data_IF_160419706469
#
_entry.id   IF_160419706469
#
_cell.length_a   1.000
_cell.length_b   1.000
_cell.length_c   1.000
_cell.angle_alpha   90.00
_cell.angle_beta   90.00
_cell.angle_gamma   90.00
#
_symmetry.space_group_name_H-M   'P 1'
#
loop_
_entity.id
_entity.type
_entity.pdbx_description
1 polymer ?
#
# COMPACT_ATOMS: atom_id res chain seq x y z
N UNK A 1 -15.39 -12.06 -4.52
CA UNK A 1 -14.45 -12.04 -4.28
C UNK A 1 -13.37 -12.54 -5.19
N UNK A 2 -11.72 -11.45 -4.46
CA UNK A 2 -10.98 -11.47 -5.99
C UNK A 2 -10.61 -12.67 -6.11
N UNK A 3 -10.47 -13.26 -7.77
CA UNK A 3 -10.96 -14.48 -8.36
C UNK A 3 -8.80 -14.33 -9.12
N UNK A 4 -8.23 -15.23 -9.43
CA UNK A 4 -6.87 -15.45 -9.70
C UNK A 4 -7.14 -16.80 -10.61
N UNK A 5 -6.85 -16.68 -11.73
CA UNK A 5 -6.51 -17.79 -12.90
C UNK A 5 -5.27 -18.20 -13.26
N UNK A 6 -4.49 -19.66 -12.56
CA UNK A 6 -3.41 -19.79 -12.98
C UNK A 6 -3.48 -20.24 -14.26
N UNK A 7 -1.87 -19.63 -15.21
CA UNK A 7 -2.39 -20.76 -16.84
C UNK A 7 -1.16 -21.35 -16.70
N UNK A 8 -0.67 -22.75 -16.61
CA UNK A 8 0.79 -23.10 -16.79
C UNK A 8 1.08 -23.67 -18.29
N UNK A 9 2.13 -23.53 -18.44
CA UNK A 9 2.45 -23.73 -19.72
C UNK A 9 4.11 -24.19 -20.19
N UNK A 10 4.29 -25.06 -21.01
CA UNK A 10 5.27 -25.52 -21.28
C UNK A 10 5.67 -25.03 -22.62
N UNK A 11 6.55 -24.09 -23.39
CA UNK A 11 7.05 -23.68 -24.44
C UNK A 11 8.11 -23.40 -24.46
N UNK A 12 9.07 -23.77 -25.75
CA UNK A 12 10.31 -23.70 -26.40
C UNK A 12 10.28 -22.07 -26.43
N UNK A 13 8.89 -21.46 -27.64
CA UNK A 13 9.14 -20.64 -28.04
C UNK A 13 7.91 -19.02 -26.93
N UNK A 14 8.58 -19.04 -26.20
CA UNK A 14 8.19 -17.82 -25.14
C UNK A 14 8.05 -16.42 -25.62
N UNK A 15 9.15 -16.12 -26.41
CA UNK A 15 9.18 -14.60 -26.73
C UNK A 15 7.87 -14.96 -28.07
N UNK A 16 7.77 -15.45 -28.61
CA UNK A 16 6.59 -15.44 -29.49
C UNK A 16 5.17 -16.17 -29.20
N UNK A 17 5.34 -16.26 -27.80
CA UNK A 17 3.93 -16.32 -27.07
C UNK A 17 3.73 -14.87 -26.28
N UNK A 18 4.86 -14.70 -25.77
CA UNK A 18 5.10 -12.72 -24.97
C UNK A 18 4.53 -12.24 -26.34
N UNK A 19 4.98 -11.79 -27.34
CA UNK A 19 4.15 -11.05 -28.69
C UNK A 19 2.85 -11.04 -28.68
N UNK A 20 2.43 -12.25 -29.00
CA UNK A 20 0.95 -12.71 -28.92
C UNK A 20 0.43 -12.42 -27.69
N UNK A 21 0.88 -12.04 -26.40
CA UNK A 21 -0.05 -11.39 -25.50
C UNK A 21 0.22 -10.18 -25.56
N UNK A 22 1.04 -9.25 -25.44
CA UNK A 22 1.33 -8.32 -25.89
C UNK A 22 -0.27 -7.20 -26.94
N UNK A 23 0.06 -8.44 -28.12
CA UNK A 23 -0.91 -8.22 -29.28
C UNK A 23 -2.34 -8.26 -28.22
N UNK A 24 -2.50 -9.34 -27.64
CA UNK A 24 -3.77 -9.59 -26.92
C UNK A 24 -3.94 -8.26 -25.92
N UNK A 25 -3.42 -7.96 -25.04
CA UNK A 25 -3.66 -6.56 -24.22
C UNK A 25 -4.17 -5.09 -25.01
N UNK A 26 -3.05 -4.94 -25.87
CA UNK A 26 -3.98 -3.73 -27.10
C UNK A 26 -5.21 -4.16 -27.71
N UNK A 27 -5.62 -5.30 -27.85
CA UNK A 27 -6.54 -5.55 -28.88
C UNK A 27 -8.05 -5.68 -27.95
N UNK A 28 -7.73 -5.79 -26.25
CA UNK A 28 -8.55 -6.26 -25.27
C UNK A 28 -8.86 -4.73 -24.73
N UNK A 29 -8.13 -3.79 -24.85
CA UNK A 29 -8.14 -2.47 -24.21
C UNK A 29 -9.36 -2.20 -24.25
N UNK A 30 -10.08 -1.57 -22.74
CA UNK A 30 -11.18 -0.89 -22.92
C UNK A 30 -12.46 -1.98 -22.83
N UNK A 31 -11.87 -2.84 -22.60
CA UNK A 31 -12.93 -4.55 -22.64
C UNK A 31 -12.52 -5.51 -21.29
N UNK A 32 -11.30 -5.88 -21.58
CA UNK A 32 -10.76 -6.77 -20.63
C UNK A 32 -10.77 -6.56 -19.23
N UNK A 33 -11.34 -7.33 -18.37
CA UNK A 33 -11.19 -6.97 -16.63
C UNK A 33 -9.88 -7.64 -15.75
N UNK A 34 -9.58 -8.23 -16.17
CA UNK A 34 -8.20 -8.25 -15.86
C UNK A 34 -7.49 -6.99 -15.18
N UNK A 35 -7.05 -7.25 -14.11
CA UNK A 35 -6.21 -6.26 -13.38
C UNK A 35 -5.44 -6.11 -13.38
N UNK A 36 -4.48 -7.58 -12.87
CA UNK A 36 -2.89 -7.53 -13.02
C UNK A 36 -3.00 -8.63 -13.47
N UNK A 37 -1.14 -8.94 -13.69
CA UNK A 37 -1.00 -10.30 -14.90
C UNK A 37 0.65 -10.24 -14.40
N UNK A 38 0.87 -11.45 -13.88
CA UNK A 38 1.94 -11.86 -13.55
C UNK A 38 2.75 -12.98 -14.74
N UNK A 39 4.03 -12.69 -14.97
CA UNK A 39 4.40 -13.87 -15.93
C UNK A 39 5.70 -14.80 -14.99
N UNK A 40 5.63 -15.98 -14.69
CA UNK A 40 7.05 -16.65 -13.80
C UNK A 40 7.77 -17.16 -14.83
N UNK A 41 9.23 -17.58 -15.36
CA UNK A 41 9.98 -18.50 -16.07
C UNK A 41 10.37 -19.15 -14.73
N UNK A 42 9.86 -20.89 -14.67
CA UNK A 42 10.48 -21.36 -14.21
C UNK A 42 12.04 -21.74 -14.05
N UNK A 43 12.51 -21.23 -12.75
CA UNK A 43 14.00 -21.73 -12.17
C UNK A 43 14.86 -22.95 -13.12
N UNK A 44 13.85 -23.72 -12.83
CA UNK A 44 14.54 -25.26 -13.14
C UNK A 44 13.88 -25.83 -14.09
N UNK A 45 12.97 -25.15 -14.85
CA UNK A 45 12.83 -25.71 -16.28
C UNK A 45 12.57 -24.44 -17.10
N UNK A 46 13.34 -24.40 -17.95
CA UNK A 46 13.50 -22.96 -19.12
C UNK A 46 12.39 -23.12 -19.96
N UNK A 47 11.85 -24.01 -19.73
CA UNK A 47 10.55 -24.09 -21.12
C UNK A 47 9.21 -24.15 -19.85
N UNK A 48 9.39 -24.06 -18.56
CA UNK A 48 8.30 -24.01 -18.06
C UNK A 48 8.08 -22.35 -17.67
N UNK A 49 6.64 -22.09 -17.96
CA UNK A 49 6.34 -20.96 -17.10
C UNK A 49 5.14 -21.09 -16.61
N UNK A 50 4.77 -20.27 -16.05
CA UNK A 50 3.20 -20.02 -15.15
C UNK A 50 2.74 -18.40 -15.03
N UNK A 51 1.68 -18.44 -15.70
CA UNK A 51 0.78 -17.30 -15.52
C UNK A 51 -0.08 -16.85 -15.19
N UNK A 52 -0.39 -15.62 -13.84
CA UNK A 52 -1.35 -15.86 -13.07
C UNK A 52 -2.28 -14.33 -13.12
N UNK A 53 -2.74 -14.82 -13.53
CA UNK A 53 -4.08 -13.48 -14.22
C UNK A 53 -4.87 -12.95 -12.98
N UNK A 54 -5.04 -12.10 -12.63
CA UNK A 54 -6.17 -11.43 -11.48
C UNK A 54 -7.35 -10.41 -11.88
N UNK A 55 -8.36 -10.97 -11.13
CA UNK A 55 -9.55 -10.43 -11.96
C UNK A 55 -10.44 -10.04 -10.30
N UNK A 56 -11.56 -9.48 -10.70
CA UNK A 56 -11.95 -8.53 -9.40
C UNK A 56 -13.01 -9.36 -8.81
N UNK A 57 -13.72 -10.40 -10.01
CA UNK A 57 -14.53 -11.91 -9.42
C UNK A 57 -13.97 -12.73 -10.94
N UNK A 58 -15.04 -13.92 -10.10
CA UNK A 58 -15.45 -15.01 -10.75
C UNK A 58 -15.71 -14.58 -12.27
N UNK A 59 -16.79 -13.74 -12.25
CA UNK A 59 -17.42 -13.14 -13.09
C UNK A 59 -16.70 -12.27 -13.87
N UNK A 60 -16.38 -11.40 -13.96
CA UNK A 60 -15.51 -10.86 -14.46
C UNK A 60 -14.35 -11.50 -15.04
N UNK A 61 -13.34 -12.48 -14.80
CA UNK A 61 -13.38 -13.42 -15.49
C UNK A 61 -13.62 -13.92 -16.37
N UNK A 62 -14.59 -14.89 -16.03
CA UNK A 62 -15.60 -15.24 -17.23
C UNK A 62 -16.17 -14.27 -18.48
N UNK A 63 -16.68 -12.70 -18.23
CA UNK A 63 -16.86 -12.12 -19.17
C UNK A 63 -15.28 -11.76 -20.29
N UNK A 64 -14.02 -11.60 -19.15
CA UNK A 64 -12.75 -11.71 -20.48
C UNK A 64 -12.74 -12.70 -20.74
N UNK A 65 -12.91 -14.36 -20.85
CA UNK A 65 -12.23 -15.23 -21.14
C UNK A 65 -13.40 -15.17 -22.46
N UNK A 66 -14.90 -15.47 -22.06
CA UNK A 66 -15.77 -14.75 -23.30
C UNK A 66 -15.57 -13.80 -24.73
N UNK A 67 -14.78 -13.34 -24.29
CA UNK A 67 -14.12 -12.34 -25.35
C UNK A 67 -13.88 -12.72 -26.56
N UNK A 68 -14.34 -12.38 -27.49
CA UNK A 68 -14.14 -13.33 -29.12
C UNK A 68 -12.49 -12.93 -29.37
N UNK A 69 -11.65 -12.07 -29.06
CA UNK A 69 -10.41 -11.87 -29.40
C UNK A 69 -9.33 -12.94 -28.12
N UNK A 70 -10.00 -13.12 -27.18
CA UNK A 70 -9.43 -14.11 -25.87
C UNK A 70 -9.78 -15.48 -26.57
N UNK A 71 -11.27 -15.77 -26.99
CA UNK A 71 -10.51 -17.06 -27.73
C UNK A 71 -9.52 -17.13 -28.52
N UNK A 72 -9.80 -16.58 -29.55
CA UNK A 72 -8.82 -16.65 -30.79
C UNK A 72 -7.18 -16.88 -29.96
N UNK A 73 -6.95 -16.03 -29.56
CA UNK A 73 -5.43 -15.60 -28.53
C UNK A 73 -5.17 -16.91 -27.76
N UNK A 74 -6.10 -17.76 -27.35
CA UNK A 74 -5.91 -18.76 -26.12
C UNK A 74 -6.32 -20.11 -27.57
N UNK A 75 -6.18 -20.09 -28.56
CA UNK A 75 -5.68 -21.35 -29.47
C UNK A 75 -5.05 -20.68 -29.98
N UNK A 76 -3.97 -19.65 -30.56
CA UNK A 76 -2.77 -19.38 -30.80
C UNK A 76 -1.53 -19.46 -29.42
N UNK A 77 -1.97 -19.53 -28.44
CA UNK A 77 -1.29 -19.61 -27.47
C UNK A 77 -1.05 -21.28 -27.19
N UNK A 78 -1.94 -22.06 -27.11
CA UNK A 78 -2.04 -23.70 -26.83
C UNK A 78 -0.91 -24.11 -27.91
N UNK A 79 -1.30 -23.43 -29.35
CA UNK A 79 -0.29 -23.91 -30.71
C UNK A 79 1.27 -23.37 -30.46
N UNK A 80 1.34 -22.38 -29.13
CA UNK A 80 2.33 -21.99 -29.06
C UNK A 80 3.55 -23.10 -27.94
N UNK A 81 2.25 -23.88 -27.49
CA UNK A 81 3.36 -24.90 -26.06
C UNK A 81 3.38 -25.98 -26.83
N UNK A 82 4.39 -26.66 -26.37
CA UNK A 82 5.17 -28.13 -26.50
C UNK A 82 4.06 -29.12 -25.76
N UNK A 83 3.23 -28.67 -24.87
CA UNK A 83 2.55 -29.31 -24.12
C UNK A 83 1.19 -29.02 -23.97
N UNK A 84 -0.05 -29.62 -23.98
CA UNK A 84 -1.21 -28.79 -23.66
C UNK A 84 -1.28 -27.64 -22.51
N UNK A 85 -1.70 -26.63 -22.15
CA UNK A 85 -1.73 -26.12 -21.04
C UNK A 85 -3.10 -26.22 -19.85
N UNK A 86 -2.16 -26.19 -18.75
CA UNK A 86 -3.42 -26.34 -17.73
C UNK A 86 -3.83 -24.62 -17.44
N UNK A 87 -5.04 -24.54 -16.84
CA UNK A 87 -5.92 -23.86 -16.46
C UNK A 87 -6.51 -24.11 -15.06
N UNK A 88 -6.20 -23.55 -13.55
CA UNK A 88 -6.42 -23.35 -12.19
C UNK A 88 -7.01 -22.22 -11.92
N UNK A 89 -8.29 -22.55 -11.60
CA UNK A 89 -9.47 -21.39 -11.31
C UNK A 89 -9.41 -21.25 -9.81
N UNK A 90 -8.79 -20.27 -9.12
CA UNK A 90 -8.81 -19.91 -7.43
C UNK A 90 -9.34 -18.90 -6.98
N UNK A 91 -10.06 -19.26 -5.91
CA UNK A 91 -10.97 -17.81 -4.89
C UNK A 91 -9.40 -17.91 -4.54
N UNK A 92 -9.12 -16.32 -4.05
CA UNK A 92 -8.36 -15.69 -3.06
C UNK A 92 -8.75 -15.88 -1.53
N UNK A 93 -7.72 -16.71 -0.88
CA UNK A 93 -8.24 -16.67 0.63
C UNK A 93 -7.53 -15.91 1.45
N UNK A 94 -6.71 -15.17 0.93
CA UNK A 94 -5.77 -14.39 2.15
C UNK A 94 -4.87 -13.54 0.65
N UNK A 95 -4.75 -12.28 0.58
CA UNK A 95 -3.85 -11.15 0.22
C UNK A 95 -3.22 -11.08 1.31
N UNK A 96 -1.31 -10.62 1.53
CA UNK A 96 -0.90 -9.87 2.33
C UNK A 96 -0.07 -8.41 1.87
N UNK A 97 -0.44 -7.46 2.63
CA UNK A 97 -0.02 -6.19 1.58
C UNK A 97 1.15 -6.23 3.24
N UNK A 98 2.28 -6.73 3.33
CA UNK A 98 3.01 -6.57 4.68
C UNK A 98 3.40 -5.54 4.83
N UNK A 99 3.96 -4.88 3.87
CA UNK A 99 4.30 -3.24 4.27
C UNK A 99 3.38 -2.36 4.68
N UNK A 100 2.04 -2.53 4.12
CA UNK A 100 0.44 -1.91 4.67
C UNK A 100 0.32 -2.32 6.04
N UNK A 101 0.90 -3.51 6.21
CA UNK A 101 0.40 -4.05 7.34
C UNK A 101 1.31 -3.80 8.74
N UNK A 102 2.58 -3.52 8.59
CA UNK A 102 3.46 -2.78 8.81
C UNK A 102 3.13 -1.41 9.59
N UNK A 103 2.71 -0.59 8.18
CA UNK A 103 2.46 0.88 8.69
C UNK A 103 1.38 0.89 9.10
N UNK A 104 0.39 0.19 9.16
CA UNK A 104 -1.05 0.46 9.80
C UNK A 104 -0.62 -0.14 11.47
N UNK A 105 0.25 -0.91 11.80
CA UNK A 105 0.33 -1.75 12.83
C UNK A 105 1.57 -0.07 14.02
N UNK A 106 2.02 0.53 13.08
CA UNK A 106 3.08 1.68 13.19
C UNK A 106 2.47 2.81 14.07
N UNK A 107 1.30 3.05 13.03
CA UNK A 107 0.11 3.81 13.91
C UNK A 107 -0.40 3.87 14.92
N UNK A 108 -1.09 2.47 15.06
CA UNK A 108 -1.67 1.30 15.98
C UNK A 108 -0.62 1.93 17.44
N UNK A 109 0.49 1.73 17.28
CA UNK A 109 1.82 2.09 18.29
C UNK A 109 1.86 3.09 19.09
N UNK A 110 1.85 3.57 18.09
CA UNK A 110 2.28 5.58 18.04
C UNK A 110 1.04 6.26 19.11
N UNK A 111 -0.82 5.27 18.71
CA UNK A 111 -1.74 5.68 19.35
C UNK A 111 -1.92 4.93 20.63
N UNK A 112 -1.33 4.28 21.13
CA UNK A 112 -1.98 3.19 21.85
C UNK A 112 -1.40 3.55 23.09
N UNK A 113 -2.68 3.35 24.34
CA UNK A 113 -2.34 4.23 25.28
C UNK A 113 -1.60 3.51 26.65
N UNK A 114 -0.60 4.56 27.00
CA UNK A 114 0.37 3.91 28.17
C UNK A 114 1.76 3.77 28.03
N UNK A 115 2.80 3.40 28.16
CA UNK A 115 4.04 3.42 27.62
C UNK A 115 3.93 3.20 25.95
N UNK A 116 4.97 4.13 25.59
CA UNK A 116 5.39 3.65 24.27
C UNK A 116 6.27 2.44 24.14
N UNK A 117 5.46 1.36 23.52
CA UNK A 117 6.17 0.39 22.84
C UNK A 117 7.50 0.46 22.33
N UNK A 118 8.78 -0.62 22.65
CA UNK A 118 9.62 -0.78 21.40
C UNK A 118 9.64 -0.26 20.08
N UNK A 119 9.77 0.29 18.78
CA UNK A 119 9.48 0.63 17.95
C UNK A 119 10.83 -0.13 17.12
N UNK A 120 11.66 -0.83 17.18
CA UNK A 120 12.51 -1.26 16.54
C UNK A 120 12.58 -2.38 15.78
N UNK A 121 10.78 -2.95 15.96
CA UNK A 121 10.49 -3.99 15.45
C UNK A 121 9.82 -3.72 13.76
N UNK A 122 9.19 -2.11 13.78
CA UNK A 122 8.99 -1.30 13.10
C UNK A 122 9.48 -0.57 12.32
N UNK A 123 10.32 0.20 12.72
CA UNK A 123 11.21 1.48 12.10
C UNK A 123 12.80 1.11 12.04
N UNK A 124 13.48 1.62 11.37
CA UNK A 124 14.66 1.13 10.69
C UNK A 124 15.61 2.06 12.24
N UNK A 125 16.41 1.86 12.90
CA UNK A 125 17.75 2.52 13.36
C UNK A 125 17.79 3.93 12.78
N UNK A 126 18.28 4.02 11.63
CA UNK A 126 18.62 5.01 10.76
C UNK A 126 17.34 5.59 9.99
N UNK A 127 16.32 5.62 10.40
CA UNK A 127 14.46 6.18 9.92
C UNK A 127 15.00 7.67 10.17
N UNK A 128 14.78 8.34 8.64
CA UNK A 128 14.62 9.21 8.18
C UNK A 128 13.37 9.96 8.11
N UNK A 129 12.71 11.01 9.07
CA UNK A 129 11.22 11.55 8.80
C UNK A 129 11.45 13.12 8.56
N UNK A 130 10.60 13.05 7.55
CA UNK A 130 10.53 14.56 6.71
C UNK A 130 9.23 15.37 7.14
N UNK A 131 9.41 16.27 8.26
CA UNK A 131 7.69 17.06 8.30
C UNK A 131 7.97 18.06 8.30
N UNK A 132 7.64 18.76 7.12
CA UNK A 132 7.09 19.94 6.49
C UNK A 132 7.06 21.24 8.06
N UNK A 133 6.40 20.69 9.66
CA UNK A 133 6.28 21.36 10.95
C UNK A 133 7.52 21.51 11.28
N UNK A 134 8.83 20.05 10.97
CA UNK A 134 9.55 21.07 11.64
C UNK A 134 10.80 21.34 10.32
N UNK A 135 12.12 22.81 11.51
CA UNK A 135 13.19 22.86 10.81
C UNK A 135 13.86 22.34 9.72
N UNK A 136 14.42 20.96 9.83
CA UNK A 136 15.44 20.03 9.83
C UNK A 136 14.48 18.69 10.13
N UNK A 137 14.86 17.46 9.24
CA UNK A 137 14.27 16.40 9.52
C UNK A 137 14.68 15.71 10.33
N UNK A 138 13.58 14.80 11.06
CA UNK A 138 14.02 14.12 12.30
C UNK A 138 14.51 12.53 11.80
N UNK A 139 15.87 12.15 12.45
CA UNK A 139 16.95 11.49 12.05
C UNK A 139 17.20 10.46 13.21
N UNK A 140 17.12 9.42 13.13
CA UNK A 140 17.29 8.16 14.08
C UNK A 140 15.98 7.65 14.83
N UNK A 141 16.20 6.39 15.76
CA UNK A 141 15.30 6.09 16.33
C UNK A 141 14.87 6.64 17.62
N UNK A 142 15.82 7.12 18.49
CA UNK A 142 15.35 8.22 19.41
C UNK A 142 14.62 9.36 19.19
N UNK A 143 15.53 10.31 18.22
CA UNK A 143 14.55 11.33 17.89
C UNK A 143 12.83 11.14 17.23
N UNK A 144 12.90 10.31 16.65
CA UNK A 144 11.08 9.44 16.59
C UNK A 144 10.83 9.52 17.76
N UNK A 145 11.18 8.87 18.41
CA UNK A 145 10.77 8.88 19.66
C UNK A 145 10.56 10.02 21.05
N UNK A 146 11.29 10.55 20.56
CA UNK A 146 10.91 12.07 21.41
C UNK A 146 9.81 12.91 20.85
N UNK A 147 10.30 12.87 19.26
CA UNK A 147 8.61 13.93 18.62
C UNK A 147 7.43 12.86 18.90
N UNK A 148 7.76 11.41 18.55
CA UNK A 148 6.24 11.01 18.69
C UNK A 148 6.16 11.13 20.54
N UNK A 149 6.95 11.42 21.87
CA UNK A 149 6.41 11.34 22.95
C UNK A 149 5.90 12.67 23.00
N UNK A 150 6.45 13.86 22.52
CA UNK A 150 5.88 14.94 23.09
C UNK A 150 4.17 15.09 21.44
N UNK A 151 4.11 14.44 20.96
CA UNK A 151 2.91 14.16 20.48
C UNK A 151 1.84 14.28 21.38
N UNK A 152 2.11 12.74 21.75
CA UNK A 152 1.16 11.81 23.02
C UNK A 152 1.10 12.39 24.27
N UNK A 153 2.34 13.20 25.12
CA UNK A 153 2.33 13.89 25.99
C UNK A 153 1.18 15.63 25.74
N UNK A 154 0.92 16.03 24.72
CA UNK A 154 -0.07 16.68 24.10
C UNK A 154 -1.40 16.87 24.08
N UNK A 155 -1.37 15.46 23.38
CA UNK A 155 -2.94 14.93 23.13
C UNK A 155 -3.29 13.60 23.28
N UNK A 156 -4.55 12.82 23.80
CA UNK A 156 -4.71 12.17 23.50
C UNK A 156 -5.76 11.46 21.91
N UNK A 157 -5.09 10.87 21.16
CA UNK A 157 -5.09 10.53 20.18
C UNK A 157 -5.39 9.01 20.05
N UNK A 158 -6.09 8.97 18.31
CA UNK A 158 -6.06 7.81 17.41
C UNK A 158 -5.98 8.02 15.95
N UNK A 159 -5.37 7.23 15.45
CA UNK A 159 -5.37 7.14 14.03
C UNK A 159 -6.33 6.54 13.48
N UNK A 160 -7.64 6.66 12.45
CA UNK A 160 -8.00 5.45 11.23
C UNK A 160 -7.11 5.82 10.42
N UNK A 161 -6.28 4.78 10.21
CA UNK A 161 -6.23 4.68 8.48
C UNK A 161 -7.22 4.53 7.63
N UNK A 162 -7.71 5.10 6.37
CA UNK A 162 -8.68 5.68 5.61
C UNK A 162 -8.24 4.82 4.30
N UNK A 163 -7.20 5.02 3.70
CA UNK A 163 -6.37 4.17 2.60
C UNK A 163 -5.26 3.79 2.32
N UNK A 164 -4.71 3.03 1.55
CA UNK A 164 -3.21 2.60 2.00
C UNK A 164 -2.76 1.94 0.55
N UNK A 165 -2.21 2.55 -0.16
CA UNK A 165 -1.72 2.04 -1.44
C UNK A 165 -0.10 1.80 -1.32
N UNK A 166 0.08 0.64 -1.90
CA UNK A 166 1.45 0.05 -1.94
C UNK A 166 2.05 0.23 -3.44
N UNK A 167 3.31 0.29 -3.70
CA UNK A 167 4.29 0.36 -4.93
C UNK A 167 5.71 0.22 -4.79
N UNK A 168 6.30 -1.25 -5.24
CA UNK A 168 7.18 -1.35 -4.72
C UNK A 168 7.60 -1.66 -2.78
N UNK A 169 8.54 -0.70 -2.72
CA UNK A 169 9.12 -0.70 -1.23
C UNK A 169 8.18 0.70 -0.91
N UNK A 170 7.30 1.54 -1.17
CA UNK A 170 6.59 2.44 -0.30
C UNK A 170 5.35 2.63 -0.20
N UNK A 171 4.53 2.85 0.53
CA UNK A 171 3.26 2.68 1.27
C UNK A 171 2.77 4.27 1.15
N UNK A 172 1.87 4.46 0.82
CA UNK A 172 1.36 5.97 0.73
C UNK A 172 0.02 5.27 1.47
N UNK A 173 -0.23 6.41 2.66
CA UNK A 173 -0.97 5.87 3.85
C UNK A 173 -1.88 7.23 3.78
N UNK A 174 -3.46 7.11 3.89
CA UNK A 174 -4.53 8.66 4.24
C UNK A 174 -4.94 8.17 5.51
N UNK A 175 -5.13 9.08 6.21
CA UNK A 175 -5.25 8.76 7.61
C UNK A 175 -5.94 10.26 8.36
N UNK A 176 -6.80 9.53 8.77
CA UNK A 176 -8.07 10.42 9.69
C UNK A 176 -7.47 10.20 11.34
N UNK A 177 -6.56 11.52 12.31
CA UNK A 177 -6.21 11.76 13.42
C UNK A 177 -7.44 13.07 14.37
N UNK A 178 -7.99 11.77 15.20
CA UNK A 178 -8.60 11.95 15.86
C UNK A 178 -8.13 12.40 17.39
N UNK A 179 -8.39 13.58 17.96
CA UNK A 179 -7.42 13.62 19.50
C UNK A 179 -8.24 14.51 20.28
N UNK A 180 -7.88 14.79 21.51
CA UNK A 180 -8.63 15.23 22.71
C UNK A 180 -6.89 16.13 23.57
N UNK A 181 -6.82 17.50 23.30
CA UNK A 181 -5.88 18.35 23.75
C UNK A 181 -5.58 18.34 25.32
N UNK A 182 -4.89 17.32 25.56
CA UNK A 182 -4.68 17.44 27.10
C UNK A 182 -3.58 17.64 27.77
N UNK A 183 -2.53 17.93 27.37
CA UNK A 183 -1.35 18.81 27.86
C UNK A 183 -0.48 19.95 27.20
N UNK A 184 0.64 20.34 27.29
CA UNK A 184 0.87 21.68 26.67
C UNK A 184 1.57 21.29 25.07
N UNK A 185 1.05 21.81 24.13
CA UNK A 185 1.32 21.28 22.88
C UNK A 185 2.06 23.02 22.09
N UNK A 186 3.60 22.83 22.06
CA UNK A 186 4.69 24.02 21.90
C UNK A 186 4.56 25.32 21.98
N UNK A 187 3.94 25.28 23.41
CA UNK A 187 3.60 26.74 24.39
C UNK A 187 1.88 26.97 24.46
N UNK A 188 0.97 26.00 23.82
CA UNK A 188 -0.28 26.12 24.12
C UNK A 188 -0.81 25.01 25.01
N UNK A 189 -1.09 25.86 25.85
CA UNK A 189 -1.59 24.85 27.07
C UNK A 189 -2.70 24.31 26.73
N UNK A 190 -3.16 23.06 27.78
CA UNK A 190 -4.37 22.17 27.54
C UNK A 190 -5.11 22.53 27.34
N UNK A 191 -6.31 22.92 26.06
CA UNK A 191 -7.31 23.32 25.86
C UNK A 191 -8.91 22.46 25.88
N UNK A 192 -8.39 21.20 26.06
CA UNK A 192 -9.48 20.14 26.90
C UNK A 192 -10.41 19.98 25.32
N UNK A 193 -10.07 20.79 24.33
CA UNK A 193 -10.85 20.52 22.93
C UNK A 193 -10.47 19.16 22.23
N UNK A 194 -11.68 18.83 21.60
CA UNK A 194 -11.98 17.53 20.16
C UNK A 194 -11.22 18.53 19.16
N UNK A 195 -10.44 17.89 18.65
CA UNK A 195 -9.94 18.25 17.16
C UNK A 195 -9.77 17.05 16.47
N UNK A 196 -9.48 17.24 15.25
CA UNK A 196 -9.15 16.33 14.07
C UNK A 196 -8.63 17.09 13.40
N UNK A 197 -7.74 16.21 12.82
CA UNK A 197 -6.76 16.54 11.72
C UNK A 197 -6.26 15.08 10.53
N UNK A 198 -6.60 15.86 9.09
CA UNK A 198 -6.71 15.09 8.47
C UNK A 198 -5.01 15.01 7.26
N UNK A 199 -4.59 13.84 6.84
CA UNK A 199 -3.36 13.75 6.58
C UNK A 199 -2.98 12.42 5.60
N UNK A 200 -1.76 12.78 4.67
CA UNK A 200 -1.45 11.80 3.78
C UNK A 200 0.37 11.35 4.26
N UNK A 201 0.80 9.98 4.43
CA UNK A 201 2.46 9.77 4.80
C UNK A 201 2.44 8.84 3.70
N UNK A 202 3.66 9.27 3.14
CA UNK A 202 4.41 8.31 2.54
C UNK A 202 5.68 7.65 3.31
N UNK A 203 5.57 6.16 3.05
CA UNK A 203 6.66 5.59 3.94
C UNK A 203 7.09 4.93 3.12
N UNK A 204 8.86 4.95 3.63
CA UNK A 204 9.79 3.33 2.39
C UNK A 204 9.88 2.43 3.60
N UNK A 205 9.86 1.19 3.35
CA UNK A 205 10.28 0.28 3.94
C UNK A 205 11.31 -0.35 3.92
N UNK A 206 12.09 -1.38 4.14
CA UNK A 206 13.18 -1.81 4.62
C UNK A 206 13.17 -3.02 3.67
N UNK A 207 13.70 -4.23 2.75
CA UNK A 207 13.40 -5.72 2.92
C UNK A 207 13.13 -6.68 3.64
N UNK A 208 13.06 -6.34 4.81
CA UNK A 208 12.63 -6.72 6.11
C UNK A 208 11.41 -6.25 6.61
N UNK A 209 10.90 -5.20 6.18
CA UNK A 209 9.43 -4.62 6.64
C UNK A 209 9.40 -3.95 7.31
N UNK A 210 10.83 -3.29 7.65
CA UNK A 210 11.14 -1.66 8.97
C UNK A 210 10.73 -0.58 7.84
N UNK A 211 10.15 0.45 8.47
CA UNK A 211 9.92 1.83 7.72
C UNK A 211 11.44 2.54 8.18
N UNK A 212 11.72 2.82 6.93
CA UNK A 212 13.01 3.27 6.63
C UNK A 212 12.98 5.11 6.91
N UNK A 213 11.60 5.10 6.09
CA UNK A 213 12.08 7.04 6.16
C UNK A 213 10.06 7.34 5.70
N UNK A 214 9.75 8.73 6.06
CA UNK A 214 8.81 8.91 6.08
C UNK A 214 8.46 10.42 5.42
N UNK A 215 7.44 11.11 4.70
CA UNK A 215 7.52 11.90 4.07
C UNK A 215 5.60 12.38 4.91
N UNK A 216 5.75 13.49 5.56
CA UNK A 216 4.03 13.65 5.64
C UNK A 216 4.10 15.14 5.28
N UNK A 217 3.29 14.95 4.90
CA UNK A 217 1.38 16.10 4.31
C UNK A 217 0.15 16.25 5.11
N UNK A 218 0.31 17.07 6.36
CA UNK A 218 -1.49 16.69 6.91
C UNK A 218 -1.62 18.78 7.39
N UNK A 219 -2.81 18.82 7.80
CA UNK A 219 -3.51 19.97 8.05
C UNK A 219 -3.07 20.28 9.32
N UNK A 220 -2.05 20.99 9.63
CA UNK A 220 -1.24 21.56 10.71
C UNK A 220 -2.26 22.87 10.99
N UNK A 221 -2.56 23.58 9.92
CA UNK A 221 -2.75 25.13 10.22
C UNK A 221 -4.45 24.93 10.83
N UNK A 222 -5.11 23.77 10.10
CA UNK A 222 -6.53 23.42 10.39
C UNK A 222 -6.51 22.94 12.35
N UNK A 223 -5.88 22.23 12.76
CA UNK A 223 -5.00 21.78 14.04
C UNK A 223 -5.04 23.11 14.64
N UNK A 224 -4.12 23.83 14.28
CA UNK A 224 -3.80 25.44 15.06
C UNK A 224 -5.16 26.46 15.33
N UNK A 225 -6.04 26.66 14.30
CA UNK A 225 -7.34 27.04 14.29
C UNK A 225 -8.38 26.39 15.29
N UNK A 226 -8.59 25.17 15.13
CA UNK A 226 -9.21 24.11 16.19
C UNK A 226 -8.67 24.39 17.52
N UNK A 227 -7.29 25.23 17.93
CA UNK A 227 -6.91 25.10 19.18
C UNK A 227 -6.98 26.24 19.75
N UNK A 228 -7.49 27.51 18.30
CA UNK A 228 -7.47 29.04 18.42
C UNK A 228 -6.52 30.00 19.06
N UNK A 229 -5.34 29.69 18.37
CA UNK A 229 -4.86 30.64 18.12
C UNK A 229 -4.34 31.18 16.86
N UNK A 230 -5.31 30.62 15.86
CA UNK A 230 -5.69 31.71 14.61
C UNK A 230 -6.96 32.27 14.93
N UNK A 231 -6.98 33.27 14.55
CA UNK A 231 -7.75 34.03 14.68
C UNK A 231 -9.15 33.32 13.41
N UNK A 232 -10.16 33.59 13.41
CA UNK A 232 -10.81 32.48 12.11
C UNK A 232 -10.90 34.15 11.41
N UNK A 233 -10.35 34.12 10.03
CA UNK A 233 -10.40 34.62 9.30
C UNK A 233 -11.27 34.88 8.46
N UNK A 234 -12.21 36.26 9.30
CA UNK A 234 -13.18 36.27 8.60
C UNK A 234 -13.41 36.65 6.94
N UNK A 235 -13.45 35.71 6.25
CA UNK A 235 -13.92 35.75 5.12
C UNK A 235 -14.79 36.17 4.06
#
# INVERSE_FOLDING_TARGET
>A
MTFVQLIDCKTSRFDEMNQLMDTWVEQTKGKRTATHNVIGKDRSDATHYIEIVEFPSYEDAMLNSNLPETDRIFQDLVALCDEIPTFTDLDVVRDEQLYSANIRKFFETIAAKGELSPLNNLIAENYHDHDPANEQDTIGLDAIRREIGMWRGAFDFAFTVDDQLTEADRVCTRWTWNATHTGDFRGIAATGKQVTMTGTTVFRCQDDGKIAEGWWQYDQLGLMSQLGVLDQLEL
#
